data_IF_053234716925
#
_entry.id   IF_053234716925
#
_cell.length_a   1.000
_cell.length_b   1.000
_cell.length_c   1.000
_cell.angle_alpha   90.00
_cell.angle_beta   90.00
_cell.angle_gamma   90.00
#
_symmetry.space_group_name_H-M   'P 1'
#
loop_
_entity.id
_entity.type
_entity.pdbx_description
1 polymer ?
#
# COMPACT_ATOMS: atom_id res chain seq x y z
N UNK A 1 -7.41 -4.17 8.98
CA UNK A 1 -6.28 -5.15 8.80
C UNK A 1 -5.36 -4.78 10.14
N UNK A 2 -4.79 -3.42 10.53
CA UNK A 2 -3.86 -3.38 11.78
C UNK A 2 -4.38 -4.01 12.82
N UNK A 3 -5.78 -3.49 13.24
CA UNK A 3 -6.59 -3.41 14.25
C UNK A 3 -6.66 -5.23 14.73
N UNK A 4 -6.95 -5.78 13.31
CA UNK A 4 -7.11 -7.21 13.49
C UNK A 4 -5.80 -8.02 14.05
N UNK A 5 -4.64 -7.46 13.63
CA UNK A 5 -3.91 -8.06 14.07
C UNK A 5 -3.16 -7.92 15.39
N UNK A 6 -3.76 -6.90 16.50
CA UNK A 6 -3.58 -6.48 17.53
C UNK A 6 -4.03 -7.07 18.77
N UNK A 7 -4.92 -8.33 18.01
CA UNK A 7 -5.55 -9.26 18.99
C UNK A 7 -4.54 -10.55 19.36
N UNK A 8 -3.89 -10.55 18.58
CA UNK A 8 -2.83 -11.32 18.38
C UNK A 8 -1.68 -11.57 19.30
N UNK A 9 -1.22 -10.64 19.94
CA UNK A 9 -0.66 -10.82 20.43
C UNK A 9 -1.11 -10.57 22.19
N UNK A 10 -1.59 -9.89 22.10
CA UNK A 10 -2.11 -9.86 23.54
C UNK A 10 -3.31 -10.86 24.34
N UNK A 11 -3.53 -10.80 25.12
CA UNK A 11 -4.29 -11.61 25.64
C UNK A 11 -5.80 -10.71 25.94
N UNK A 12 -5.49 -9.50 24.93
CA UNK A 12 -6.69 -8.41 25.38
C UNK A 12 -7.82 -9.38 24.44
N UNK A 13 -8.97 -8.68 24.30
CA UNK A 13 -10.13 -8.91 23.50
C UNK A 13 -10.40 -7.64 22.54
N UNK A 14 -10.18 -8.24 21.30
CA UNK A 14 -10.52 -7.03 20.63
C UNK A 14 -11.98 -6.99 20.02
N UNK A 15 -12.68 -6.04 20.09
CA UNK A 15 -13.42 -5.80 19.56
C UNK A 15 -13.53 -5.35 18.21
N UNK A 16 -13.70 -5.59 17.22
CA UNK A 16 -13.57 -4.48 15.77
C UNK A 16 -15.06 -4.50 15.63
N UNK A 17 -15.15 -3.05 15.46
CA UNK A 17 -16.80 -2.77 14.75
C UNK A 17 -16.75 -1.91 13.82
N UNK A 18 -17.31 -2.14 13.22
CA UNK A 18 -17.54 -1.11 11.51
C UNK A 18 -18.60 -0.79 11.47
N UNK A 19 -19.36 -0.07 10.63
CA UNK A 19 -20.96 0.25 10.44
C UNK A 19 -21.05 -0.24 9.21
N UNK A 20 -20.44 -0.87 8.28
CA UNK A 20 -20.95 -1.57 7.07
C UNK A 20 -21.36 -3.10 7.74
N UNK A 21 -22.52 -3.78 8.24
CA UNK A 21 -22.93 -4.93 8.24
C UNK A 21 -22.51 -5.76 7.61
N UNK A 22 -22.44 -5.96 6.49
CA UNK A 22 -22.44 -6.83 5.22
C UNK A 22 -20.59 -7.29 5.28
N UNK A 23 -20.16 -6.01 5.62
CA UNK A 23 -18.28 -6.67 6.04
C UNK A 23 -18.50 -7.22 7.56
N UNK A 24 -19.27 -6.96 8.49
CA UNK A 24 -19.13 -7.69 9.78
C UNK A 24 -20.07 -8.76 9.62
N UNK A 25 -21.03 -9.20 8.77
CA UNK A 25 -21.61 -10.50 8.48
C UNK A 25 -20.63 -11.46 7.69
N UNK A 26 -19.81 -10.87 7.08
CA UNK A 26 -18.87 -11.96 6.24
C UNK A 26 -17.44 -12.54 7.13
N UNK A 27 -17.20 -11.24 8.19
CA UNK A 27 -16.43 -11.56 8.67
C UNK A 27 -16.47 -12.41 10.06
N UNK A 28 -18.25 -12.32 10.71
CA UNK A 28 -18.95 -13.25 11.47
C UNK A 28 -19.15 -14.84 10.86
N UNK A 29 -19.35 -14.72 9.71
CA UNK A 29 -19.18 -15.66 8.84
C UNK A 29 -18.02 -16.96 8.26
N UNK A 30 -16.36 -16.24 8.90
CA UNK A 30 -15.30 -16.63 8.81
C UNK A 30 -14.31 -16.22 7.48
N UNK A 31 -15.18 -15.28 6.62
CA UNK A 31 -15.01 -14.82 5.24
C UNK A 31 -14.29 -13.41 5.43
N UNK A 32 -13.11 -13.44 5.04
CA UNK A 32 -12.20 -12.16 5.10
C UNK A 32 -12.21 -11.39 3.89
N UNK A 33 -12.68 -10.13 4.34
CA UNK A 33 -13.22 -8.88 2.73
C UNK A 33 -11.79 -8.45 2.57
N UNK A 34 -10.24 -9.04 2.81
CA UNK A 34 -9.09 -8.52 1.99
C UNK A 34 -8.66 -9.81 1.52
N UNK A 35 -7.77 -9.63 0.60
CA UNK A 35 -6.36 -10.43 0.46
C UNK A 35 -5.32 -10.28 1.55
N UNK A 36 -4.73 -11.35 1.90
CA UNK A 36 -3.58 -10.98 3.22
C UNK A 36 -3.14 -12.67 3.33
N UNK A 37 -2.07 -13.30 3.03
CA UNK A 37 -1.55 -13.92 3.24
C UNK A 37 -1.62 -14.53 4.28
N UNK A 38 -1.86 -15.51 5.32
CA UNK A 38 -2.61 -16.34 6.59
C UNK A 38 -2.96 -15.58 7.42
N UNK A 39 -3.91 -14.02 6.81
CA UNK A 39 -4.81 -13.54 7.90
C UNK A 39 -6.09 -14.54 8.24
N UNK A 40 -6.72 -15.58 7.32
CA UNK A 40 -7.57 -16.23 7.29
C UNK A 40 -7.83 -16.63 8.72
N UNK A 41 -6.52 -18.04 8.50
CA UNK A 41 -5.89 -18.65 9.55
C UNK A 41 -6.25 -18.08 10.86
N UNK A 42 -5.23 -16.62 10.57
CA UNK A 42 -5.24 -16.11 12.27
C UNK A 42 -6.44 -16.00 12.80
N UNK A 43 -7.17 -15.08 11.96
CA UNK A 43 -8.60 -14.68 11.85
C UNK A 43 -9.34 -15.88 12.84
N UNK A 44 -9.66 -16.91 12.03
CA UNK A 44 -10.77 -18.29 12.71
C UNK A 44 -10.11 -18.70 13.79
N UNK A 45 -8.95 -18.66 14.09
CA UNK A 45 -8.08 -19.00 15.55
C UNK A 45 -8.53 -18.15 16.52
N UNK A 46 -8.92 -17.14 16.09
CA UNK A 46 -8.86 -15.92 17.49
C UNK A 46 -10.39 -15.88 17.96
N UNK A 47 -11.16 -15.78 17.00
CA UNK A 47 -12.47 -16.22 16.85
C UNK A 47 -12.98 -17.19 17.72
N UNK A 48 -12.30 -18.45 17.47
CA UNK A 48 -12.63 -19.48 17.70
C UNK A 48 -12.53 -19.75 19.52
N UNK A 49 -11.30 -18.98 19.76
CA UNK A 49 -10.51 -18.69 21.16
C UNK A 49 -11.11 -17.23 21.74
N UNK A 50 -12.22 -17.27 21.33
CA UNK A 50 -13.21 -15.76 21.77
C UNK A 50 -12.14 -14.17 22.00
N UNK A 51 -10.95 -14.69 21.33
CA UNK A 51 -10.17 -13.46 21.55
C UNK A 51 -10.19 -12.38 20.70
N UNK A 52 -11.22 -11.99 19.55
CA UNK A 52 -11.67 -11.33 18.10
C UNK A 52 -13.45 -11.68 18.29
N UNK A 53 -13.67 -10.69 18.12
CA UNK A 53 -15.08 -10.34 17.61
C UNK A 53 -15.12 -8.82 17.29
N UNK A 54 -16.78 -9.57 16.35
CA UNK A 54 -16.90 -7.98 15.36
C UNK A 54 -18.29 -7.80 15.64
N UNK A 55 -18.63 -6.74 15.39
CA UNK A 55 -19.92 -6.19 15.59
C UNK A 55 -19.96 -4.61 14.97
N UNK A 56 -21.55 -4.13 15.35
CA UNK A 56 -21.82 -2.72 14.54
C UNK A 56 -22.09 -2.13 15.82
N UNK A 57 -22.35 -2.20 16.99
CA UNK A 57 -22.62 -1.27 17.88
C UNK A 57 -20.84 -0.71 18.47
N UNK A 58 -21.22 0.35 18.07
CA UNK A 58 -19.55 1.50 18.55
C UNK A 58 -19.85 1.51 19.40
N UNK A 59 -21.27 1.64 20.16
CA UNK A 59 -21.36 2.95 21.67
C UNK A 59 -21.38 1.66 22.53
N UNK A 60 -21.74 0.59 22.62
CA UNK A 60 -21.62 -0.73 23.42
C UNK A 60 -19.87 -1.02 23.53
N UNK A 61 -19.57 -1.27 21.95
CA UNK A 61 -17.83 -1.41 22.00
C UNK A 61 -17.50 -0.15 22.92
N UNK A 62 -16.90 0.89 22.72
CA UNK A 62 -16.77 2.35 23.37
C UNK A 62 -16.80 2.32 24.65
N UNK A 63 -18.24 1.85 25.39
CA UNK A 63 -18.13 1.71 27.08
C UNK A 63 -17.66 0.87 27.35
N UNK A 64 -17.00 -0.56 26.87
CA UNK A 64 -16.51 -1.53 27.27
C UNK A 64 -15.22 -2.05 27.38
N UNK A 65 -14.38 -0.74 26.70
CA UNK A 65 -13.04 -0.46 26.20
C UNK A 65 -12.09 0.37 27.08
N UNK A 66 -10.89 -0.11 27.45
CA UNK A 66 -10.00 0.49 27.92
C UNK A 66 -9.43 1.38 26.58
N UNK A 67 -8.82 0.87 25.70
CA UNK A 67 -8.06 1.10 24.73
C UNK A 67 -9.24 1.46 23.68
N UNK A 68 -9.06 2.70 23.12
CA UNK A 68 -10.28 2.23 21.23
C UNK A 68 -9.21 2.79 20.44
N UNK A 69 -8.91 2.39 19.57
CA UNK A 69 -8.42 2.57 18.45
C UNK A 69 -9.32 2.86 17.34
N UNK A 70 -8.90 4.08 16.56
CA UNK A 70 -9.33 5.15 15.60
C UNK A 70 -8.55 4.46 14.47
N UNK A 71 -9.15 3.07 13.46
CA UNK A 71 -8.72 2.71 12.60
C UNK A 71 -9.81 2.55 11.18
N UNK A 72 -10.06 4.15 11.07
CA UNK A 72 -11.01 4.35 9.81
C UNK A 72 -9.78 4.58 8.64
N UNK A 73 -10.71 4.45 7.32
CA UNK A 73 -10.20 5.18 6.41
C UNK A 73 -9.74 6.62 6.18
N UNK A 74 -8.91 7.39 5.68
CA UNK A 74 -8.74 8.45 5.11
C UNK A 74 -8.68 8.54 4.02
N UNK A 75 -9.41 8.64 3.13
CA UNK A 75 -9.36 9.19 1.60
C UNK A 75 -8.82 10.55 1.10
N UNK A 76 -8.27 10.51 0.28
CA UNK A 76 -7.76 11.65 -0.67
C UNK A 76 -9.01 12.48 -0.84
N UNK A 77 -8.86 13.81 -0.54
CA UNK A 77 -9.69 14.84 -0.87
C UNK A 77 -9.10 15.48 -2.54
N UNK A 78 -10.27 16.49 -3.41
CA UNK A 78 -9.66 16.84 -4.72
C UNK A 78 -8.44 17.63 -4.56
N UNK A 79 -8.41 17.91 -3.49
CA UNK A 79 -6.93 19.01 -3.31
C UNK A 79 -5.80 18.38 -3.02
N UNK A 80 -5.84 16.74 -2.65
CA UNK A 80 -4.98 16.21 -2.12
C UNK A 80 -4.91 16.14 -0.54
N UNK A 81 -5.61 16.76 -0.06
CA UNK A 81 -5.85 16.73 1.47
C UNK A 81 -6.38 15.10 2.01
N UNK A 82 -6.38 15.05 3.45
CA UNK A 82 -7.10 13.60 3.76
C UNK A 82 -8.01 14.19 4.28
N UNK A 83 -9.35 13.24 4.05
CA UNK A 83 -10.30 13.46 4.28
C UNK A 83 -10.82 12.83 6.02
N UNK A 84 -11.19 13.78 6.83
CA UNK A 84 -10.85 13.18 8.07
C UNK A 84 -12.50 13.00 8.74
N UNK A 85 -13.27 13.22 7.82
CA UNK A 85 -14.96 12.95 8.23
C UNK A 85 -14.97 11.56 9.05
N UNK A 86 -14.98 10.45 8.89
CA UNK A 86 -14.60 9.16 9.40
C UNK A 86 -14.29 9.06 10.96
N UNK A 87 -12.79 10.01 11.02
CA UNK A 87 -11.92 10.07 12.06
C UNK A 87 -13.04 10.74 13.17
N UNK A 88 -13.91 11.77 12.71
CA UNK A 88 -13.97 13.39 13.29
C UNK A 88 -15.42 12.55 13.75
N UNK A 89 -16.10 11.53 13.01
CA UNK A 89 -17.38 10.81 13.66
C UNK A 89 -17.04 9.71 14.41
N UNK A 90 -16.20 8.88 14.29
CA UNK A 90 -15.81 8.42 15.28
C UNK A 90 -15.27 9.21 16.67
N UNK A 91 -14.23 10.09 16.83
CA UNK A 91 -14.15 10.93 17.85
C UNK A 91 -15.76 11.50 18.23
N UNK A 92 -16.85 11.95 17.62
CA UNK A 92 -17.89 11.91 18.17
C UNK A 92 -18.39 11.01 19.16
N UNK A 93 -18.25 9.56 17.99
CA UNK A 93 -19.44 8.25 18.96
C UNK A 93 -18.27 8.45 20.75
N UNK A 94 -16.97 8.33 20.21
CA UNK A 94 -16.02 8.33 21.86
C UNK A 94 -16.47 9.47 22.63
N UNK A 95 -16.84 10.54 22.32
CA UNK A 95 -16.94 11.51 23.29
C UNK A 95 -18.57 11.57 23.55
N UNK A 96 -19.31 10.71 23.72
CA UNK A 96 -21.04 10.53 23.40
C UNK A 96 -20.88 9.33 24.45
N UNK A 97 -20.03 8.53 24.64
CA UNK A 97 -20.06 7.39 25.18
C UNK A 97 -18.80 6.68 26.32
N UNK A 98 -18.24 8.25 26.64
CA UNK A 98 -17.31 7.85 27.58
C UNK A 98 -18.08 7.95 28.66
N UNK A 99 -17.13 6.81 29.94
CA UNK A 99 -17.74 6.61 30.75
C UNK A 99 -16.85 6.17 32.01
N UNK A 100 -15.81 6.55 31.71
CA UNK A 100 -14.51 5.93 32.87
C UNK A 100 -13.05 6.75 31.62
N UNK A 101 -11.99 6.27 32.20
CA UNK A 101 -10.87 6.55 31.38
C UNK A 101 -10.34 5.66 30.63
N UNK A 102 -9.70 6.48 29.29
CA UNK A 102 -9.91 5.50 27.81
C UNK A 102 -8.34 6.12 27.32
N UNK A 103 -7.81 5.21 26.82
CA UNK A 103 -6.62 6.18 26.36
C UNK A 103 -7.16 5.64 24.13
N UNK A 104 -7.25 6.93 23.48
CA UNK A 104 -7.94 7.44 22.21
C UNK A 104 -6.79 7.18 21.65
N UNK A 105 -6.68 6.22 20.75
CA UNK A 105 -5.52 5.85 19.97
C UNK A 105 -5.73 5.11 18.47
N UNK A 106 -5.13 6.78 17.69
CA UNK A 106 -5.46 6.94 16.56
C UNK A 106 -4.31 6.14 15.89
N UNK A 107 -4.79 5.31 14.98
CA UNK A 107 -3.76 4.28 14.37
C UNK A 107 -4.38 4.44 12.55
N UNK A 108 -5.29 5.24 12.07
CA UNK A 108 -4.75 5.96 10.58
C UNK A 108 -3.95 6.89 10.68
N UNK A 109 -3.40 7.46 9.07
CA UNK A 109 -2.74 7.21 9.14
C UNK A 109 -2.99 9.03 8.70
N UNK A 110 -2.86 10.22 9.55
CA UNK A 110 -3.83 11.62 9.62
C UNK A 110 -2.64 12.17 9.34
N UNK A 111 -2.93 13.93 9.19
CA UNK A 111 -2.29 15.03 9.20
C UNK A 111 -2.08 15.34 10.62
N UNK A 112 -0.37 15.88 10.49
CA UNK A 112 -0.40 16.66 11.95
C UNK A 112 -1.05 17.54 12.32
N UNK A 113 -1.41 17.36 13.80
CA UNK A 113 -2.78 18.14 14.42
C UNK A 113 -3.72 17.34 14.48
N UNK A 114 -3.98 16.54 13.80
CA UNK A 114 -5.27 15.29 14.42
C UNK A 114 -5.78 15.01 15.61
N UNK A 115 -4.42 14.78 16.42
CA UNK A 115 -4.85 14.23 18.11
C UNK A 115 -5.27 15.45 18.49
N UNK A 116 -4.92 16.48 18.24
CA UNK A 116 -5.31 17.91 19.15
C UNK A 116 -6.89 17.89 18.69
N UNK A 117 -7.27 17.81 17.04
CA UNK A 117 -8.63 18.00 16.42
C UNK A 117 -9.66 17.08 17.24
N UNK A 118 -9.06 15.94 17.67
CA UNK A 118 -9.88 14.91 18.14
C UNK A 118 -10.30 15.20 19.56
N UNK A 119 -9.05 15.41 20.37
CA UNK A 119 -9.12 16.08 21.78
C UNK A 119 -10.15 17.30 21.92
N UNK A 120 -10.26 18.18 20.96
CA UNK A 120 -11.21 18.97 21.13
C UNK A 120 -12.80 18.85 20.64
N UNK A 121 -12.70 17.84 19.77
CA UNK A 121 -13.90 16.91 19.31
C UNK A 121 -14.61 16.78 20.66
N UNK A 122 -13.78 15.89 21.23
CA UNK A 122 -14.06 14.84 22.46
C UNK A 122 -14.48 15.97 23.61
N UNK A 123 -13.64 16.94 24.24
CA UNK A 123 -14.12 17.83 25.09
C UNK A 123 -15.49 18.21 25.42
N UNK A 124 -15.46 18.75 24.20
CA UNK A 124 -16.31 19.70 23.61
C UNK A 124 -18.14 18.80 23.98
N UNK A 125 -17.46 18.00 23.39
CA UNK A 125 -18.77 16.58 24.20
C UNK A 125 -19.12 15.82 25.22
N UNK A 126 -17.94 16.01 25.59
CA UNK A 126 -18.02 15.11 26.74
C UNK A 126 -18.46 15.66 28.03
N UNK A 127 -19.83 15.13 27.86
CA UNK A 127 -20.68 15.81 29.40
C UNK A 127 -20.55 15.17 30.83
N UNK A 128 -19.86 14.23 30.49
CA UNK A 128 -19.48 12.99 32.23
C UNK A 128 -18.04 13.41 32.81
N UNK A 129 -17.59 14.72 32.27
CA UNK A 129 -15.96 14.85 32.46
C UNK A 129 -14.98 13.49 32.74
N UNK A 130 -14.91 12.46 31.88
CA UNK A 130 -14.25 11.62 31.93
C UNK A 130 -13.44 11.59 31.22
N UNK A 131 -12.02 11.12 32.44
CA UNK A 131 -10.67 11.39 31.92
C UNK A 131 -10.29 10.27 30.49
N UNK A 132 -9.42 11.00 29.62
CA UNK A 132 -9.00 9.99 28.69
C UNK A 132 -7.24 10.55 28.37
N UNK A 133 -6.73 9.98 27.49
CA UNK A 133 -5.44 10.78 26.88
C UNK A 133 -5.72 10.25 25.57
N UNK A 134 -4.71 11.13 24.68
CA UNK A 134 -4.43 11.07 22.77
C UNK A 134 -3.21 10.28 22.87
N UNK A 135 -3.63 9.43 21.89
CA UNK A 135 -2.20 8.41 21.00
C UNK A 135 -2.29 8.67 20.02
N UNK A 136 -1.47 8.95 18.93
CA UNK A 136 -0.91 8.32 17.81
C UNK A 136 0.04 7.45 17.75
N UNK A 137 -0.38 6.10 17.57
CA UNK A 137 0.00 4.86 16.79
C UNK A 137 0.16 4.50 15.78
N UNK A 138 1.06 5.20 14.51
CA UNK A 138 1.00 4.43 13.40
C UNK A 138 1.15 3.75 12.62
N UNK A 139 0.42 3.07 11.66
CA UNK A 139 1.34 1.37 11.43
C UNK A 139 2.23 1.78 10.27
N UNK A 140 3.10 0.43 9.94
CA UNK A 140 4.05 0.50 9.07
C UNK A 140 3.91 -0.67 8.49
N UNK A 141 2.54 -1.13 8.07
CA UNK A 141 2.32 -2.60 7.40
C UNK A 141 2.17 -2.51 5.92
N UNK A 142 3.22 -3.54 5.10
CA UNK A 142 3.09 -3.43 3.86
C UNK A 142 1.87 -4.90 3.53
N UNK A 143 1.08 -4.02 2.43
CA UNK A 143 -0.14 -5.34 2.24
C UNK A 143 0.71 -6.39 1.85
N UNK A 144 0.27 -7.69 1.64
CA UNK A 144 1.03 -9.11 1.59
C UNK A 144 1.94 -9.62 2.70
N UNK A 145 2.26 -8.77 3.49
CA UNK A 145 3.39 -9.20 4.20
C UNK A 145 2.99 -8.26 5.69
N UNK A 146 1.30 -7.97 5.60
CA UNK A 146 1.35 -6.99 6.95
C UNK A 146 1.41 -7.96 8.57
N UNK A 147 1.21 -9.58 8.03
CA UNK A 147 0.69 -10.20 9.60
C UNK A 147 2.49 -10.07 10.00
N UNK A 148 3.95 -10.38 9.06
CA UNK A 148 4.78 -10.34 9.24
C UNK A 148 5.64 -8.95 10.02
N UNK A 149 5.32 -8.13 9.59
CA UNK A 149 5.80 -6.53 9.51
C UNK A 149 5.02 -6.37 11.09
N UNK A 150 3.86 -6.73 11.10
CA UNK A 150 2.85 -6.70 12.92
C UNK A 150 3.67 -7.54 13.52
N UNK A 151 3.88 -8.94 13.41
CA UNK A 151 4.72 -9.78 13.93
C UNK A 151 6.13 -9.28 14.70
N UNK A 152 6.91 -8.61 13.61
CA UNK A 152 8.34 -8.65 13.68
C UNK A 152 8.45 -7.11 13.50
N UNK A 153 7.82 -6.35 13.96
CA UNK A 153 8.32 -4.46 13.50
C UNK A 153 9.59 -4.32 13.47
N UNK A 154 9.96 -3.28 12.55
CA UNK A 154 11.82 -2.54 12.84
C UNK A 154 11.44 -1.63 14.11
N UNK A 155 10.60 -0.65 14.42
CA UNK A 155 9.91 -0.33 15.23
C UNK A 155 8.38 -0.04 15.95
N UNK A 156 7.83 0.27 17.26
CA UNK A 156 6.51 0.80 17.53
C UNK A 156 6.36 2.18 17.77
N UNK A 157 5.81 3.23 16.85
CA UNK A 157 5.43 4.23 17.56
C UNK A 157 4.65 4.78 18.28
N UNK A 158 4.96 5.48 19.42
CA UNK A 158 3.59 5.85 20.31
C UNK A 158 4.36 7.06 20.78
N UNK A 159 3.30 8.12 20.46
CA UNK A 159 2.89 9.56 20.54
C UNK A 159 1.84 9.97 21.27
N UNK A 160 2.35 10.07 22.30
CA UNK A 160 1.38 10.91 23.80
C UNK A 160 2.18 11.94 24.77
N UNK A 161 1.39 12.63 25.64
CA UNK A 161 1.97 13.54 26.31
C UNK A 161 1.56 12.92 27.93
N UNK A 162 0.95 11.56 28.15
CA UNK A 162 0.50 11.49 29.61
C UNK A 162 1.75 10.36 29.31
N UNK A 163 2.36 9.81 30.30
CA UNK A 163 2.72 8.70 30.93
C UNK A 163 2.23 7.73 31.34
N UNK A 164 1.20 7.32 31.64
CA UNK A 164 -0.17 6.93 32.32
C UNK A 164 -0.65 6.15 30.39
N UNK A 165 -0.82 7.27 29.81
CA UNK A 165 -0.95 6.20 28.12
C UNK A 165 0.41 5.59 27.57
N UNK A 166 1.14 5.83 27.58
CA UNK A 166 2.57 5.46 27.08
C UNK A 166 2.57 3.73 27.87
N UNK A 167 2.38 3.65 29.07
CA UNK A 167 2.63 2.50 29.68
C UNK A 167 1.38 1.93 29.86
N UNK A 168 0.11 2.06 29.42
CA UNK A 168 -1.02 1.56 28.42
C UNK A 168 -0.52 0.60 27.57
N UNK A 169 -0.10 1.71 26.50
CA UNK A 169 0.36 1.30 25.15
C UNK A 169 1.69 0.21 25.14
N UNK A 170 2.20 0.43 26.56
CA UNK A 170 3.74 -0.35 26.17
C UNK A 170 3.10 -1.79 26.56
N UNK A 171 2.22 -1.85 28.09
CA UNK A 171 1.74 -3.27 28.18
C UNK A 171 0.72 -3.82 27.10
N UNK A 172 0.12 -2.92 26.09
CA UNK A 172 -0.88 -3.67 24.86
C UNK A 172 0.24 -4.21 24.04
N UNK A 173 1.51 -4.05 23.65
CA UNK A 173 2.64 -4.29 23.19
C UNK A 173 3.88 -5.06 23.34
N UNK A 174 3.27 -5.50 24.79
CA UNK A 174 4.07 -6.71 25.56
C UNK A 174 5.14 -7.39 25.10
N UNK A 175 4.16 -7.99 24.01
CA UNK A 175 4.92 -8.92 23.65
C UNK A 175 5.96 -9.10 22.40
N UNK A 176 5.82 -7.81 22.04
CA UNK A 176 6.62 -7.49 20.86
C UNK A 176 7.90 -6.80 22.14
N UNK A 177 8.09 -6.16 23.00
CA UNK A 177 9.05 -5.52 23.56
C UNK A 177 9.62 -6.58 24.08
N UNK A 178 9.40 -7.89 24.63
CA UNK A 178 9.78 -9.38 25.13
C UNK A 178 10.44 -9.73 24.14
N UNK A 179 11.07 -9.19 22.16
CA UNK A 179 11.66 -9.54 21.52
C UNK A 179 12.47 -8.35 21.42
N UNK A 180 12.94 -7.68 22.08
CA UNK A 180 13.54 -6.64 21.85
C UNK A 180 12.81 -5.02 20.37
N UNK A 181 12.00 -5.58 20.38
CA UNK A 181 11.31 -4.44 19.26
C UNK A 181 11.70 -3.08 19.60
N UNK A 182 12.75 -1.64 18.96
CA UNK A 182 12.24 -0.58 19.61
C UNK A 182 10.99 0.22 19.38
N UNK A 183 11.23 0.76 20.53
CA UNK A 183 9.87 2.09 21.41
C UNK A 183 10.59 3.56 20.87
N UNK A 184 9.84 3.67 19.92
CA UNK A 184 9.96 5.75 19.92
C UNK A 184 8.92 6.44 20.39
N UNK A 185 9.68 6.20 21.81
CA UNK A 185 8.00 7.51 22.30
C UNK A 185 8.31 8.94 22.34
N UNK A 186 7.77 9.64 21.93
CA UNK A 186 7.09 10.66 21.31
C UNK A 186 5.97 11.80 21.65
N UNK A 187 5.95 12.87 21.24
CA UNK A 187 4.99 13.68 20.95
C UNK A 187 3.53 13.03 20.24
N UNK A 188 2.75 13.33 20.09
CA UNK A 188 1.48 12.86 18.84
C UNK A 188 1.82 13.50 17.91
N UNK A 189 2.34 14.63 17.39
CA UNK A 189 2.66 15.30 16.02
C UNK A 189 3.63 14.95 15.40
N UNK A 190 4.79 14.59 16.42
CA UNK A 190 5.82 14.19 15.85
C UNK A 190 5.53 12.06 15.14
N UNK A 191 5.00 11.94 16.24
CA UNK A 191 4.39 10.12 15.76
C UNK A 191 3.38 10.44 14.32
N UNK A 192 2.31 11.87 13.99
CA UNK A 192 2.10 11.96 13.38
C UNK A 192 3.21 12.14 11.80
N UNK A 193 3.40 13.08 12.04
CA UNK A 193 4.64 13.43 10.87
C UNK A 193 5.63 12.02 10.73
N UNK A 194 6.15 11.12 11.72
CA UNK A 194 7.21 10.03 11.36
C UNK A 194 6.53 9.03 10.11
N UNK A 195 5.05 8.71 10.23
CA UNK A 195 4.39 8.08 8.99
C UNK A 195 4.25 8.89 7.51
N UNK A 196 4.41 10.58 7.84
CA UNK A 196 3.70 11.08 6.32
C UNK A 196 5.45 10.80 5.97
N UNK A 197 6.57 11.28 7.03
CA UNK A 197 8.15 11.25 6.33
C UNK A 197 8.72 9.97 6.11
N UNK A 198 8.26 8.91 6.65
CA UNK A 198 8.45 7.62 6.45
C UNK A 198 8.45 7.29 5.09
N UNK A 199 6.56 7.30 4.36
CA UNK A 199 6.37 7.12 3.25
C UNK A 199 7.01 7.69 2.39
N UNK A 200 6.85 9.05 2.40
CA UNK A 200 7.44 10.33 1.21
C UNK A 200 8.83 9.81 0.90
N UNK A 201 9.34 9.42 2.22
CA UNK A 201 10.96 9.08 1.68
C UNK A 201 11.32 7.18 0.55
N UNK A 202 10.27 6.60 1.35
CA UNK A 202 10.18 5.66 0.34
C UNK A 202 9.58 5.69 -0.80
N UNK A 203 8.86 6.46 -0.91
CA UNK A 203 8.51 7.35 -2.14
C UNK A 203 9.72 7.84 -3.09
N UNK A 204 10.83 8.41 -2.52
CA UNK A 204 11.34 9.17 -2.87
C UNK A 204 12.77 8.12 -3.55
N UNK A 205 12.76 7.22 -2.54
CA UNK A 205 13.80 6.37 -2.95
C UNK A 205 13.52 5.80 -4.45
N UNK A 206 12.23 4.94 -4.71
CA UNK A 206 11.60 4.71 -5.55
C UNK A 206 11.76 5.26 -7.53
N UNK A 207 11.18 6.75 -7.16
CA UNK A 207 11.46 7.61 -7.99
C UNK A 207 12.81 8.19 -7.98
N UNK A 208 13.69 8.02 -7.38
CA UNK A 208 15.15 7.97 -7.77
C UNK A 208 15.55 6.85 -8.37
N UNK A 209 15.24 5.96 -7.73
CA UNK A 209 15.91 4.93 -8.61
C UNK A 209 15.41 4.44 -9.94
N UNK A 210 14.29 5.23 -10.23
CA UNK A 210 13.63 5.42 -11.74
C UNK A 210 14.17 5.85 -12.57
N UNK A 211 14.48 7.36 -12.16
CA UNK A 211 15.06 8.46 -13.02
C UNK A 211 16.45 7.58 -13.10
N UNK A 212 17.04 7.28 -12.22
CA UNK A 212 19.13 6.16 -12.23
C UNK A 212 18.26 5.74 -13.54
N UNK A 213 17.37 4.56 -13.72
CA UNK A 213 17.17 3.91 -14.22
C UNK A 213 17.30 4.62 -15.78
N UNK A 214 16.29 5.11 -16.07
CA UNK A 214 15.52 6.29 -17.26
C UNK A 214 17.05 6.83 -17.58
N UNK A 215 17.98 7.01 -16.60
CA UNK A 215 19.29 7.97 -17.13
C UNK A 215 20.73 6.65 -17.61
N UNK A 216 20.38 5.78 -17.46
CA UNK A 216 20.98 4.61 -17.18
C UNK A 216 20.92 3.71 -19.09
N UNK A 217 19.61 4.03 -19.23
CA UNK A 217 19.53 3.56 -20.58
C UNK A 217 20.01 5.00 -21.92
N UNK A 218 20.53 5.93 -21.30
CA UNK A 218 20.68 6.55 -21.92
C UNK A 218 22.52 6.77 -22.26
N UNK A 219 23.10 6.21 -21.00
CA UNK A 219 24.34 6.40 -20.69
C UNK A 219 24.75 4.88 -21.30
N UNK A 220 24.56 4.07 -21.62
CA UNK A 220 24.44 2.69 -21.46
C UNK A 220 25.16 2.08 -20.06
N UNK A 221 24.59 2.58 -19.34
CA UNK A 221 24.83 2.08 -17.96
C UNK A 221 23.45 0.53 -17.38
N UNK A 222 23.45 0.17 -15.97
CA UNK A 222 22.85 -1.08 -16.04
C UNK A 222 22.49 -0.84 -14.73
N UNK A 223 21.17 -0.49 -14.37
CA UNK A 223 20.55 -0.28 -12.99
C UNK A 223 20.80 -1.30 -11.82
N UNK A 224 21.03 -2.43 -12.47
CA UNK A 224 20.71 -3.41 -11.44
C UNK A 224 22.31 -2.93 -10.60
N UNK A 225 23.43 -3.03 -11.52
CA UNK A 225 24.87 -2.96 -10.97
C UNK A 225 25.17 -1.37 -9.96
N UNK A 226 24.50 -0.09 -10.65
CA UNK A 226 24.21 1.03 -9.94
C UNK A 226 23.80 0.79 -8.56
N UNK A 227 22.44 0.33 -8.56
CA UNK A 227 21.28 -0.29 -7.42
C UNK A 227 22.56 -1.03 -6.41
N UNK A 228 23.10 -1.70 -6.45
CA UNK A 228 23.66 -2.65 -6.15
C UNK A 228 24.52 -1.89 -5.63
N UNK A 229 25.81 -1.54 -6.22
CA UNK A 229 26.67 -0.34 -5.89
C UNK A 229 26.62 0.45 -4.76
N UNK A 230 25.38 1.31 -5.54
CA UNK A 230 24.94 2.23 -4.09
C UNK A 230 24.14 1.70 -3.16
N UNK A 231 23.71 0.41 -3.15
CA UNK A 231 22.89 -0.29 -2.06
C UNK A 231 23.67 -0.88 -0.97
N UNK A 232 25.17 -1.15 -1.21
CA UNK A 232 26.13 -1.72 -0.41
C UNK A 232 26.42 -1.21 0.74
N UNK A 233 26.31 0.72 0.24
CA UNK A 233 26.33 1.55 1.31
C UNK A 233 25.62 1.82 2.26
N UNK A 234 26.23 1.40 3.60
CA UNK A 234 24.72 1.29 4.69
C UNK A 234 24.09 2.71 5.48
N UNK A 235 24.46 3.86 4.77
CA UNK A 235 23.88 4.82 4.91
C UNK A 235 22.41 4.87 4.22
N UNK A 236 23.26 4.95 2.55
CA UNK A 236 21.82 4.16 1.27
C UNK A 236 20.57 3.03 1.68
N UNK A 237 21.60 1.66 1.73
CA UNK A 237 20.95 0.65 2.23
C UNK A 237 19.88 0.15 0.80
N UNK A 238 19.81 -1.27 0.72
CA UNK A 238 19.14 -1.68 -0.92
C UNK A 238 17.92 -1.56 -1.18
N UNK A 239 16.92 -1.30 0.05
CA UNK A 239 15.89 -1.70 0.24
C UNK A 239 15.13 -0.17 -0.33
N UNK A 240 14.40 -0.63 -1.41
CA UNK A 240 13.23 0.58 -2.09
C UNK A 240 14.52 0.98 -3.37
N UNK A 241 15.05 0.00 -3.86
CA UNK A 241 16.08 0.57 -5.02
C UNK A 241 15.95 -0.03 -6.46
N UNK A 242 14.44 -0.54 -6.47
CA UNK A 242 14.19 -1.51 -7.94
C UNK A 242 13.31 -0.73 -8.41
N UNK A 243 14.21 -0.36 -9.35
CA UNK A 243 13.55 0.17 -10.63
C UNK A 243 12.22 -0.48 -11.32
N UNK A 244 11.35 0.25 -11.86
CA UNK A 244 9.93 -0.45 -12.48
C UNK A 244 8.98 0.82 -13.06
N UNK A 245 7.73 0.47 -12.92
CA UNK A 245 6.98 1.73 -13.35
C UNK A 245 6.43 2.90 -12.95
N UNK A 246 6.52 2.56 -11.73
CA UNK A 246 6.05 3.94 -10.72
C UNK A 246 5.91 3.05 -9.54
N UNK A 247 5.86 4.05 -8.21
CA UNK A 247 4.81 3.16 -7.50
C UNK A 247 3.48 3.59 -7.44
N UNK A 248 2.54 3.07 -6.86
CA UNK A 248 1.27 3.02 -6.53
C UNK A 248 0.47 2.74 -5.56
N UNK A 249 -0.24 1.85 -5.36
CA UNK A 249 -0.89 1.15 -3.92
C UNK A 249 -2.22 2.35 -3.27
N UNK A 250 -2.38 1.87 -1.87
CA UNK A 250 -3.05 2.65 -1.07
C UNK A 250 -2.21 3.66 0.00
N UNK A 251 -1.23 3.80 -0.35
CA UNK A 251 -0.09 4.39 0.79
C UNK A 251 0.64 5.52 0.21
N UNK A 252 1.66 4.77 -1.05
CA UNK A 252 2.22 6.24 -1.84
C UNK A 252 1.38 7.32 -2.38
N UNK A 253 0.85 6.95 -2.95
CA UNK A 253 0.19 8.58 -3.47
C UNK A 253 -0.67 9.14 -3.00
N UNK A 254 -1.51 8.49 -2.13
CA UNK A 254 -2.05 9.46 -1.28
C UNK A 254 -1.34 10.27 -0.07
N UNK A 255 -0.34 9.88 0.26
CA UNK A 255 0.35 10.20 1.87
C UNK A 255 1.53 11.20 1.24
N UNK A 256 1.88 10.95 -0.27
CA UNK A 256 2.81 12.21 -0.51
C UNK A 256 2.15 13.45 -1.12
N UNK A 257 0.88 13.16 -1.47
CA UNK A 257 -0.28 14.29 -1.96
C UNK A 257 -0.41 14.85 -0.46
N UNK A 258 -0.98 13.99 0.55
CA UNK A 258 -0.90 14.64 1.83
C UNK A 258 0.00 15.35 2.76
N UNK A 259 0.88 15.11 2.68
CA UNK A 259 2.13 16.07 2.85
C UNK A 259 2.38 16.88 2.51
N UNK A 260 2.54 17.36 1.17
CA UNK A 260 2.82 18.20 -0.22
C UNK A 260 1.65 19.39 0.21
N UNK A 261 0.37 18.84 0.39
CA UNK A 261 -0.48 19.31 0.70
C UNK A 261 -0.28 20.23 2.33
N UNK A 262 -0.04 19.71 3.53
CA UNK A 262 0.00 20.14 4.86
C UNK A 262 0.82 21.11 4.55
N UNK A 263 2.03 20.98 3.70
CA UNK A 263 3.06 22.25 3.35
C UNK A 263 2.95 23.61 3.08
N UNK A 264 1.67 23.30 2.19
CA UNK A 264 1.14 24.05 1.53
C UNK A 264 -0.03 24.94 2.08
N UNK A 265 -0.43 24.40 3.50
CA UNK A 265 -1.44 24.66 4.20
C UNK A 265 -0.48 25.71 5.20
N UNK A 266 0.79 25.26 5.45
CA UNK A 266 1.25 25.98 6.30
C UNK A 266 2.59 27.13 5.32
N UNK A 267 2.15 27.09 4.22
CA UNK A 267 2.82 28.41 3.28
C UNK A 267 4.32 27.80 3.45
N UNK A 268 4.14 26.65 3.04
CA UNK A 268 5.52 26.23 2.93
C UNK A 268 5.65 25.01 1.63
N UNK A 269 6.68 25.45 0.46
CA UNK A 269 6.81 24.27 -0.17
C UNK A 269 7.69 23.18 -0.03
N UNK A 270 7.52 21.70 -0.17
CA UNK A 270 7.86 20.57 -0.26
C UNK A 270 8.45 20.32 -1.16
N UNK A 271 9.49 20.99 -1.77
CA UNK A 271 10.09 21.08 -3.33
C UNK A 271 10.46 19.38 -3.08
N UNK A 272 11.48 18.28 -2.53
CA UNK A 272 11.55 17.16 -2.91
C UNK A 272 10.50 16.42 -2.89
N UNK A 273 9.40 16.81 -2.80
CA UNK A 273 8.18 15.69 -2.60
C UNK A 273 7.33 15.69 -3.81
N UNK A 274 6.85 16.86 -3.71
CA UNK A 274 6.21 17.70 -5.28
C UNK A 274 7.31 17.12 -6.08
N UNK A 275 9.06 17.33 -6.73
CA UNK A 275 9.37 16.47 -7.70
C UNK A 275 9.27 14.78 -7.60
N UNK A 276 8.96 14.18 -6.74
CA UNK A 276 8.55 12.72 -6.66
C UNK A 276 7.97 12.53 -7.18
N UNK A 277 6.10 13.50 -6.65
CA UNK A 277 5.01 13.03 -7.50
C UNK A 277 5.10 12.97 -8.63
N UNK A 278 5.45 14.37 -9.29
CA UNK A 278 6.16 14.77 -10.78
C UNK A 278 6.83 13.21 -11.47
N UNK A 279 7.93 13.09 -10.67
CA UNK A 279 8.74 12.27 -11.54
C UNK A 279 8.29 10.67 -11.63
N UNK A 280 7.11 10.40 -10.54
CA UNK A 280 6.15 9.07 -10.30
C UNK A 280 5.68 9.28 -11.59
N UNK A 281 4.75 10.51 -11.89
CA UNK A 281 3.62 10.64 -12.96
C UNK A 281 3.97 10.36 -14.52
N UNK A 282 5.51 11.00 -14.50
CA UNK A 282 5.93 10.76 -15.62
C UNK A 282 6.63 9.30 -16.03
N UNK A 283 7.26 8.72 -14.99
CA UNK A 283 7.41 7.29 -14.96
C UNK A 283 6.37 6.67 -15.97
N UNK A 284 5.25 6.87 -14.96
CA UNK A 284 3.83 5.91 -15.93
C UNK A 284 4.19 6.67 -17.29
N UNK A 285 3.90 7.64 -17.64
CA UNK A 285 4.22 7.68 -19.60
C UNK A 285 4.95 7.32 -19.70
N UNK A 286 6.35 7.15 -19.62
CA UNK A 286 7.72 7.00 -20.08
C UNK A 286 7.49 5.21 -20.43
N UNK A 287 6.74 4.61 -19.33
CA UNK A 287 6.30 3.39 -19.70
C UNK A 287 5.21 2.99 -20.65
N UNK A 288 4.40 4.23 -21.32
CA UNK A 288 4.02 3.79 -22.56
C UNK A 288 4.84 3.98 -24.01
N UNK A 289 5.34 4.90 -23.70
CA UNK A 289 6.22 5.03 -24.63
C UNK A 289 7.35 3.82 -25.16
N UNK A 290 7.63 3.41 -24.01
CA UNK A 290 8.50 2.37 -24.31
C UNK A 290 7.64 0.78 -24.61
N UNK A 291 6.31 0.42 -24.42
CA UNK A 291 5.57 -0.54 -25.13
C UNK A 291 5.55 0.01 -26.69
N UNK A 292 5.79 1.38 -26.86
CA UNK A 292 5.28 1.79 -28.13
C UNK A 292 6.19 2.12 -29.16
N UNK A 293 7.32 2.32 -28.25
CA UNK A 293 9.02 2.18 -29.07
C UNK A 293 9.05 0.25 -29.53
N UNK A 294 8.73 -0.37 -28.99
CA UNK A 294 9.17 -1.81 -29.12
C UNK A 294 7.85 -2.04 -29.87
N UNK A 295 6.69 -1.93 -29.96
CA UNK A 295 5.59 -2.55 -30.43
C UNK A 295 5.04 -1.62 -32.23
N UNK A 296 5.73 -0.57 -32.48
CA UNK A 296 5.31 0.27 -33.54
C UNK A 296 4.28 0.55 -33.25
N UNK A 297 2.96 1.28 -34.06
CA UNK A 297 2.08 1.97 -34.21
C UNK A 297 0.96 0.73 -33.01
N UNK A 298 0.20 1.33 -32.33
CA UNK A 298 -0.07 0.82 -30.98
C UNK A 298 -1.87 0.56 -31.75
N UNK A 299 -2.13 1.72 -32.29
CA UNK A 299 -3.52 1.14 -32.64
C UNK A 299 -3.76 0.03 -33.88
N UNK A 300 -5.05 -1.00 -32.94
CA UNK A 300 -5.29 -2.24 -33.58
C UNK A 300 -4.78 -3.42 -33.42
N UNK A 301 -3.50 -3.33 -32.19
CA UNK A 301 -2.65 -3.99 -31.48
C UNK A 301 -3.61 -4.83 -30.40
N UNK A 302 -3.17 -6.10 -30.30
CA UNK A 302 -3.30 -6.82 -29.28
C UNK A 302 -2.39 -7.07 -28.33
N UNK A 303 -2.29 -6.49 -26.97
CA UNK A 303 -1.01 -6.48 -26.19
C UNK A 303 -1.56 -7.16 -24.61
N UNK A 304 -1.10 -8.08 -24.17
CA UNK A 304 -0.82 -9.26 -23.33
C UNK A 304 -0.20 -8.66 -22.04
N UNK A 305 -0.97 -8.39 -20.58
CA UNK A 305 -0.65 -7.96 -19.82
C UNK A 305 -0.64 -8.98 -18.55
N UNK A 306 0.70 -8.68 -18.05
CA UNK A 306 0.79 -9.56 -17.04
C UNK A 306 0.91 -8.78 -15.62
N UNK A 307 0.19 -8.92 -14.66
CA UNK A 307 0.34 -7.99 -13.35
C UNK A 307 -0.87 -7.11 -13.48
N UNK A 308 -1.63 -6.68 -12.29
CA UNK A 308 -2.39 -6.00 -12.69
C UNK A 308 -2.28 -4.73 -11.00
N UNK A 309 -2.22 -5.76 -10.07
CA UNK A 309 -1.83 -5.11 -8.84
C UNK A 309 -0.96 -4.53 -8.60
N UNK A 310 -0.49 -3.59 -8.02
CA UNK A 310 0.62 -2.65 -7.60
C UNK A 310 1.90 -3.31 -7.34
N UNK A 311 1.65 -4.58 -6.59
CA UNK A 311 2.64 -5.37 -6.10
C UNK A 311 2.23 -6.66 -6.09
N UNK A 312 3.22 -7.52 -6.07
CA UNK A 312 2.97 -8.75 -5.58
C UNK A 312 2.15 -9.40 -4.12
N UNK A 313 1.37 -10.62 -4.17
CA UNK A 313 0.53 -10.90 -2.73
C UNK A 313 -0.42 -9.93 -2.06
N UNK A 314 -0.53 -9.07 -2.94
CA UNK A 314 -2.36 -7.91 -2.57
C UNK A 314 -2.93 -8.04 -3.81
N UNK A 315 -4.38 -7.99 -3.83
CA UNK A 315 -5.23 -7.50 -4.92
C UNK A 315 -5.26 -6.13 -5.09
N UNK A 316 -4.83 -5.39 -4.12
CA UNK A 316 -4.87 -3.63 -4.51
C UNK A 316 -4.30 -3.03 -5.80
N UNK A 317 -5.36 -2.56 -6.32
CA UNK A 317 -4.76 -2.10 -7.72
C UNK A 317 -5.26 -0.46 -8.08
N UNK A 318 -5.46 0.39 -6.54
CA UNK A 318 -5.33 1.65 -6.29
C UNK A 318 -4.31 2.37 -6.59
N UNK A 319 -4.29 3.45 -7.90
CA UNK A 319 -3.17 4.13 -8.26
C UNK A 319 -2.24 3.25 -8.81
N UNK A 320 -2.89 1.85 -9.10
CA UNK A 320 -1.39 1.00 -9.53
C UNK A 320 -0.76 1.04 -11.04
N UNK A 321 0.36 1.51 -11.48
CA UNK A 321 0.56 1.81 -12.77
C UNK A 321 0.24 0.97 -13.81
N UNK A 322 -0.19 -0.21 -13.63
CA UNK A 322 -1.33 -1.22 -14.41
C UNK A 322 -2.88 -0.01 -15.02
N UNK A 323 -3.26 0.47 -14.01
CA UNK A 323 -4.57 1.00 -14.54
C UNK A 323 -4.22 2.46 -15.42
N UNK A 324 -3.10 3.06 -15.22
CA UNK A 324 -2.86 3.55 -15.73
C UNK A 324 -1.87 3.77 -17.39
N UNK A 325 -1.41 2.61 -17.54
CA UNK A 325 -0.58 1.92 -18.57
C UNK A 325 -1.80 1.20 -19.40
N UNK A 326 -3.22 0.64 -18.93
CA UNK A 326 -3.86 0.07 -19.80
C UNK A 326 -5.37 1.18 -20.27
N UNK A 327 -5.42 1.96 -19.21
CA UNK A 327 -6.06 2.59 -19.60
C UNK A 327 -5.55 4.09 -20.90
N UNK A 328 -4.02 4.21 -21.17
CA UNK A 328 -3.90 4.98 -21.91
C UNK A 328 -3.53 4.03 -23.20
N UNK A 329 -3.67 2.82 -23.41
CA UNK A 329 -3.01 1.62 -24.14
C UNK A 329 -4.91 1.78 -24.97
N UNK A 330 -5.57 1.90 -24.26
CA UNK A 330 -6.99 1.35 -24.33
C UNK A 330 -7.45 2.55 -25.41
N UNK A 331 -7.12 4.41 -25.18
CA UNK A 331 -7.08 5.51 -25.68
C UNK A 331 -6.75 5.35 -26.86
N UNK A 332 -5.67 4.70 -27.06
CA UNK A 332 -4.65 4.06 -28.58
C UNK A 332 -5.34 3.25 -29.40
N UNK A 333 -6.20 2.24 -29.45
CA UNK A 333 -6.63 1.76 -29.74
C UNK A 333 -6.23 0.69 -29.41
N UNK A 334 -5.75 0.19 -28.36
CA UNK A 334 -5.13 -1.22 -28.50
C UNK A 334 -6.34 -2.47 -27.57
N UNK A 335 -6.45 -3.37 -28.08
CA UNK A 335 -6.77 -4.91 -27.52
C UNK A 335 -5.96 -5.25 -26.54
N UNK A 336 -6.41 -5.34 -24.85
CA UNK A 336 -5.72 -6.12 -23.71
C UNK A 336 -6.20 -7.11 -23.72
N UNK A 337 -5.19 -8.11 -23.17
CA UNK A 337 -5.44 -9.27 -22.91
C UNK A 337 -4.98 -9.57 -21.61
N UNK A 338 -5.53 -9.47 -20.24
CA UNK A 338 -4.83 -9.70 -19.15
C UNK A 338 -4.97 -10.42 -17.75
N UNK A 339 -4.12 -11.17 -17.20
CA UNK A 339 -4.12 -11.83 -16.29
C UNK A 339 -3.39 -11.22 -15.34
N UNK A 340 -4.21 -11.30 -13.74
CA UNK A 340 -3.00 -11.14 -12.14
C UNK A 340 -3.79 -12.40 -11.98
N UNK A 341 -3.17 -12.79 -10.75
CA UNK A 341 -3.44 -14.42 -9.81
C UNK A 341 -4.42 -13.95 -8.72
N UNK A 342 -4.60 -12.66 -8.19
CA UNK A 342 -5.41 -12.42 -7.32
C UNK A 342 -6.32 -11.00 -7.92
N UNK A 343 -5.92 -10.02 -8.52
CA UNK A 343 -6.38 -8.58 -8.79
C UNK A 343 -7.77 -8.49 -9.84
N UNK A 344 -7.84 -9.57 -10.64
CA UNK A 344 -8.69 -9.76 -11.47
C UNK A 344 -10.08 -9.20 -11.45
N UNK A 345 -10.93 -9.44 -10.16
CA UNK A 345 -12.48 -8.91 -9.28
C UNK A 345 -12.36 -7.92 -9.50
N UNK A 346 -10.98 -7.15 -8.72
CA UNK A 346 -10.78 -6.01 -8.29
C UNK A 346 -11.07 -4.81 -9.81
N UNK A 347 -10.21 -5.53 -10.66
CA UNK A 347 -9.84 -5.08 -12.32
C UNK A 347 -11.42 -5.10 -12.75
N UNK A 348 -12.17 -5.85 -12.52
CA UNK A 348 -13.26 -5.98 -13.48
C UNK A 348 -13.99 -4.30 -13.19
N UNK A 349 -13.70 -4.20 -11.41
CA UNK A 349 -14.88 -2.99 -11.17
C UNK A 349 -14.25 -2.13 -12.07
N UNK A 350 -12.81 -2.04 -12.09
CA UNK A 350 -12.49 -0.38 -12.90
C UNK A 350 -12.73 -0.61 -14.63
N UNK A 351 -12.39 -1.64 -15.20
CA UNK A 351 -12.32 -2.03 -16.80
C UNK A 351 -13.47 -2.71 -17.08
N UNK A 352 -14.55 -3.06 -16.75
CA UNK A 352 -15.33 -3.54 -17.23
C UNK A 352 -15.39 -4.86 -18.27
N UNK A 353 -15.94 -4.64 -19.06
CA UNK A 353 -16.08 -5.18 -20.48
C UNK A 353 -14.55 -4.75 -21.16
N UNK A 354 -13.81 -3.88 -20.89
CA UNK A 354 -13.10 -2.91 -22.12
C UNK A 354 -11.66 -3.77 -22.19
N UNK A 355 -11.20 -5.05 -21.31
CA UNK A 355 -9.99 -5.96 -21.54
C UNK A 355 -10.74 -7.26 -21.16
N UNK A 356 -9.73 -8.18 -21.83
CA UNK A 356 -10.14 -9.87 -22.08
C UNK A 356 -9.07 -10.15 -20.64
N UNK A 357 -9.76 -10.95 -19.87
CA UNK A 357 -9.45 -11.16 -18.93
C UNK A 357 -8.94 -12.94 -18.78
N UNK A 358 -8.09 -13.26 -18.74
CA UNK A 358 -7.51 -14.45 -18.86
C UNK A 358 -7.30 -15.32 -17.89
N UNK A 359 -7.53 -16.78 -18.26
CA UNK A 359 -7.36 -17.73 -16.92
C UNK A 359 -5.46 -17.42 -16.50
N UNK A 360 -4.71 -17.51 -17.73
CA UNK A 360 -3.62 -17.38 -17.21
C UNK A 360 -2.26 -16.84 -18.08
N UNK A 361 -0.94 -16.75 -17.86
CA UNK A 361 -0.18 -15.94 -18.72
C UNK A 361 0.12 -16.91 -20.22
N UNK A 362 -0.29 -17.84 -20.15
CA UNK A 362 -0.19 -18.37 -21.38
C UNK A 362 -1.39 -17.65 -22.55
N UNK A 363 -2.70 -17.66 -22.15
CA UNK A 363 -3.78 -16.95 -22.54
C UNK A 363 -3.70 -15.69 -22.86
N UNK A 364 -3.23 -14.70 -21.89
CA UNK A 364 -2.80 -13.44 -22.22
C UNK A 364 -1.52 -13.21 -23.44
N UNK A 365 -0.69 -14.24 -23.46
CA UNK A 365 0.20 -14.36 -24.65
C UNK A 365 -0.23 -14.54 -26.11
N UNK A 366 -0.94 -15.41 -25.79
CA UNK A 366 -1.99 -16.05 -27.17
C UNK A 366 -1.92 -15.15 -27.93
N UNK A 367 -1.56 -15.13 -29.40
CA UNK A 367 -2.02 -14.06 -30.50
C UNK A 367 -1.88 -12.70 -30.12
N UNK A 368 -1.19 -12.35 -28.89
CA UNK A 368 -0.83 -11.09 -28.54
C UNK A 368 0.38 -10.73 -29.02
N UNK A 369 0.55 -9.52 -29.66
CA UNK A 369 1.13 -8.92 -30.97
C UNK A 369 2.70 -8.51 -29.55
N UNK A 370 2.47 -8.26 -27.94
CA UNK A 370 3.62 -8.30 -27.21
C UNK A 370 3.43 -8.40 -25.76
N UNK A 371 3.94 -9.07 -25.18
CA UNK A 371 3.68 -9.43 -23.40
C UNK A 371 4.43 -8.30 -22.40
N UNK A 372 3.48 -7.15 -21.31
CA UNK A 372 4.40 -6.60 -20.93
C UNK A 372 3.58 -7.23 -19.49
N UNK A 373 4.82 -7.06 -18.44
CA UNK A 373 5.02 -7.56 -17.18
C UNK A 373 4.85 -5.95 -16.32
N UNK A 374 3.98 -5.96 -15.69
CA UNK A 374 3.70 -4.89 -15.14
C UNK A 374 3.93 -5.03 -12.73
N UNK A 375 3.81 -6.09 -12.76
CA UNK A 375 3.74 -6.72 -11.07
C UNK A 375 4.36 -7.75 -11.35
N UNK A 376 5.46 -8.29 -10.79
CA UNK A 376 6.76 -9.15 -10.15
C UNK A 376 6.33 -10.29 -9.62
N UNK A 377 5.06 -10.83 -10.05
CA UNK A 377 4.54 -12.32 -9.53
C UNK A 377 5.23 -12.95 -9.34
N UNK A 378 5.76 -14.12 -7.94
CA UNK A 378 6.73 -15.01 -8.27
C UNK A 378 6.61 -16.00 -9.36
N UNK A 379 5.34 -16.24 -9.60
CA UNK A 379 4.84 -17.01 -10.74
C UNK A 379 4.93 -16.49 -12.22
N UNK A 380 5.51 -15.55 -12.21
CA UNK A 380 5.84 -14.79 -13.89
C UNK A 380 7.32 -15.51 -14.18
N UNK A 381 8.37 -15.46 -12.87
CA UNK A 381 9.31 -15.71 -12.91
C UNK A 381 9.90 -16.50 -14.05
N UNK A 382 8.67 -17.97 -13.67
CA UNK A 382 8.96 -19.40 -13.83
C UNK A 382 8.27 -20.02 -15.06
N UNK A 383 7.97 -18.93 -16.13
CA UNK A 383 6.93 -19.01 -17.24
C UNK A 383 8.03 -19.87 -18.42
N UNK A 384 7.25 -20.43 -19.14
CA UNK A 384 8.10 -21.24 -19.93
C UNK A 384 8.12 -20.36 -21.27
N UNK A 385 9.43 -19.61 -21.21
CA UNK A 385 9.38 -18.27 -22.39
C UNK A 385 9.48 -18.87 -23.95
N UNK A 386 10.18 -20.56 -24.04
CA UNK A 386 9.99 -20.81 -25.36
C UNK A 386 8.40 -20.78 -25.89
N UNK A 387 7.62 -20.98 -25.00
CA UNK A 387 5.69 -21.57 -24.78
C UNK A 387 5.77 -20.35 -25.31
N UNK A 388 6.14 -19.53 -24.66
CA UNK A 388 5.16 -17.84 -24.31
C UNK A 388 6.30 -16.82 -25.88
N UNK A 389 7.45 -17.25 -26.30
CA UNK A 389 7.74 -16.91 -27.72
C UNK A 389 6.79 -17.54 -29.01
N UNK A 390 5.97 -18.48 -28.95
CA UNK A 390 5.50 -19.72 -29.53
C UNK A 390 3.94 -18.83 -30.00
N UNK A 391 3.61 -18.45 -28.43
CA UNK A 391 1.82 -17.96 -28.26
C UNK A 391 2.12 -16.15 -29.00
N UNK A 392 3.24 -15.77 -28.91
CA UNK A 392 2.75 -14.45 -29.51
C UNK A 392 2.90 -14.07 -31.00
N UNK A 393 2.27 -13.05 -31.30
CA UNK A 393 2.24 -12.53 -32.73
C UNK A 393 3.87 -12.31 -33.31
N UNK A 394 4.80 -11.30 -32.43
CA UNK A 394 6.11 -11.47 -32.56
C UNK A 394 6.52 -11.08 -31.12
N UNK A 395 8.16 -11.91 -31.01
CA UNK A 395 8.64 -12.37 -29.69
C UNK A 395 9.01 -11.06 -28.94
N UNK A 396 8.27 -10.63 -28.79
CA UNK A 396 8.20 -9.02 -27.68
C UNK A 396 7.83 -9.21 -26.24
N UNK A 397 8.72 -8.95 -25.68
CA UNK A 397 8.15 -8.74 -24.30
C UNK A 397 9.09 -7.42 -23.29
N UNK A 398 8.29 -6.92 -23.03
CA UNK A 398 8.56 -5.66 -22.04
C UNK A 398 7.91 -5.94 -20.52
N UNK A 399 9.16 -5.79 -19.83
CA UNK A 399 9.31 -6.36 -18.77
C UNK A 399 9.66 -5.24 -17.76
N UNK A 400 8.38 -4.23 -17.35
CA UNK A 400 8.88 -3.13 -16.42
C UNK A 400 9.11 -3.58 -14.65
N UNK A 401 9.31 -4.90 -14.63
CA UNK A 401 10.27 -5.27 -13.03
C UNK A 401 11.24 -5.99 -13.20
N UNK A 402 11.51 -5.79 -14.35
CA UNK A 402 12.97 -6.24 -14.68
C UNK A 402 13.29 -8.44 -14.36
N UNK A 403 11.98 -8.81 -14.48
CA UNK A 403 12.12 -10.04 -13.53
C UNK A 403 12.83 -11.23 -14.41
N UNK A 404 13.39 -10.22 -15.96
CA UNK A 404 14.15 -11.84 -16.57
C UNK A 404 15.45 -10.63 -16.72
N UNK A 405 16.29 -12.06 -17.08
CA UNK A 405 17.64 -11.79 -17.48
C UNK A 405 18.07 -11.06 -19.54
N UNK A 406 18.00 -10.06 -19.88
CA UNK A 406 18.60 -9.64 -20.80
C UNK A 406 18.79 -10.53 -22.35
N UNK A 407 20.54 -10.73 -21.43
CA UNK A 407 21.43 -12.21 -21.83
C UNK A 407 20.53 -13.32 -22.42
N UNK A 408 19.85 -13.67 -21.56
CA UNK A 408 18.98 -14.65 -21.69
C UNK A 408 17.91 -14.47 -22.63
N UNK A 409 17.18 -13.35 -22.78
CA UNK A 409 16.21 -13.19 -23.23
C UNK A 409 16.55 -12.77 -24.85
N UNK A 410 17.73 -12.45 -24.86
CA UNK A 410 18.09 -12.05 -26.12
C UNK A 410 19.05 -13.64 -26.76
N UNK A 411 19.50 -14.79 -26.03
CA UNK A 411 19.46 -16.00 -26.61
C UNK A 411 18.46 -16.84 -27.10
N UNK A 412 17.38 -16.30 -26.38
CA UNK A 412 16.05 -17.22 -26.97
C UNK A 412 15.29 -16.51 -28.10
N UNK A 413 16.24 -15.29 -28.42
CA UNK A 413 15.41 -14.44 -29.29
C UNK A 413 14.32 -14.13 -29.56
N UNK A 414 13.84 -13.61 -28.21
CA UNK A 414 12.86 -12.64 -27.83
C UNK A 414 13.31 -11.08 -27.76
N UNK A 415 12.70 -10.28 -28.67
CA UNK A 415 13.17 -8.79 -28.64
C UNK A 415 12.44 -8.25 -27.27
N UNK A 416 13.47 -7.55 -26.29
CA UNK A 416 13.12 -7.55 -25.14
C UNK A 416 13.25 -6.27 -24.25
N UNK A 417 13.01 -5.65 -23.69
CA UNK A 417 13.33 -4.12 -22.93
C UNK A 417 12.62 -4.12 -21.14
N UNK A 418 13.91 -4.02 -20.66
CA UNK A 418 13.71 -3.15 -19.14
C UNK A 418 13.34 -2.48 -18.66
N UNK A 419 13.71 -2.10 -17.73
CA UNK A 419 13.64 -0.34 -17.07
C UNK A 419 15.28 -0.38 -16.68
N UNK A 420 15.87 0.37 -17.62
CA UNK A 420 17.48 1.22 -16.70
C UNK A 420 18.32 -0.15 -16.92
N UNK A 421 18.00 -1.28 -18.29
CA UNK A 421 18.60 -2.39 -18.82
C UNK A 421 18.51 -2.37 -20.45
N UNK A 422 19.15 -2.07 -20.88
CA UNK A 422 19.43 -2.33 -22.52
C UNK A 422 20.22 -3.40 -23.35
#
# INVERSE_FOLDING_TARGET
MSVLLXXXXXXXXXXCVDKDKNKIDMLNNGAIPIYEPGLEELVRKNVKDNRLLFATDIDGAIKDALVVFIAVGTPPKDDGSADLSYVEDVARSIAKNLNGYKVIVTKSTVPVGTGEKIKKIILEKNKKQADFDIVSNPEFLREGSAIEDFMRPNRVVIGASSERAVEVMKELYRPLYLIETPFVITNVESAEMIKYASNAFLATKISFINEVANLCEIVGADVHSVAKGMGLDHRIGSKFLHPGPGYGGSCFPKDTQAIAQIAKDHKYTFHIVEAVINANKKQKERMIEKIEKMTGELKGKTIGILGLSFKPNTDDIRDAPSVDIINNLLKRGVKIKAYDPVAMEEARKIFSDNIIYCKDSYQAADGSDALVLITEWNQFRNLDLIKIKGLLKSPIIIDLRNVYDPQKMKELGIKYAGVGRG
#
